data_IF_723399584809
#
_entry.id   IF_723399584809
#
_cell.length_a   1.000
_cell.length_b   1.000
_cell.length_c   1.000
_cell.angle_alpha   90.00
_cell.angle_beta   90.00
_cell.angle_gamma   90.00
#
_symmetry.space_group_name_H-M   'P 1'
#
loop_
_entity.id
_entity.type
_entity.pdbx_description
1 polymer ?
#
# COMPACT_ATOMS: atom_id res chain seq x y z
N UNK A 1 -3.03 19.24 -10.03
CA UNK A 1 -3.60 17.94 -9.16
C UNK A 1 -5.06 18.84 -9.01
N UNK A 2 -5.38 19.98 -8.43
CA UNK A 2 -6.15 20.41 -7.69
C UNK A 2 -8.02 20.48 -8.46
N UNK A 3 -6.91 21.39 -10.09
CA UNK A 3 -8.58 21.06 -10.96
C UNK A 3 -9.12 19.43 -11.39
N UNK A 4 -7.96 18.30 -11.40
CA UNK A 4 -7.97 17.01 -11.63
C UNK A 4 -8.86 16.35 -10.22
N UNK A 5 -8.62 16.55 -9.31
CA UNK A 5 -8.77 15.60 -8.32
C UNK A 5 -9.56 16.47 -7.18
N UNK A 6 -9.73 17.81 -6.96
CA UNK A 6 -10.35 18.33 -5.78
C UNK A 6 -11.74 19.32 -6.33
N UNK A 7 -11.20 20.10 -7.39
CA UNK A 7 -12.42 21.10 -8.04
C UNK A 7 -13.42 20.27 -8.10
N UNK A 8 -13.52 19.32 -8.81
CA UNK A 8 -14.69 18.16 -9.56
C UNK A 8 -15.36 17.99 -8.23
N UNK A 9 -14.81 17.54 -7.20
CA UNK A 9 -15.33 16.99 -6.02
C UNK A 9 -16.89 18.13 -5.38
N UNK A 10 -17.96 17.31 -4.57
CA UNK A 10 -18.88 17.72 -4.15
C UNK A 10 -18.36 18.93 -3.07
N UNK A 11 -19.47 20.07 -3.24
CA UNK A 11 -18.54 21.13 -2.02
C UNK A 11 -18.86 20.67 -0.65
N UNK A 12 -19.65 19.69 -0.24
CA UNK A 12 -19.48 18.92 1.06
C UNK A 12 -18.53 18.35 0.99
N UNK A 13 -17.10 17.77 0.24
CA UNK A 13 -16.53 17.04 0.57
C UNK A 13 -15.70 17.65 0.54
N UNK A 14 -15.37 18.64 -0.26
CA UNK A 14 -13.98 19.36 -0.29
C UNK A 14 -13.31 19.84 0.80
N UNK A 15 -13.96 20.07 2.07
CA UNK A 15 -13.46 20.49 3.01
C UNK A 15 -12.52 19.51 3.58
N UNK A 16 -13.59 18.38 3.36
CA UNK A 16 -12.65 17.24 4.06
C UNK A 16 -11.04 16.23 3.72
N UNK A 17 -10.54 16.95 2.44
CA UNK A 17 -9.58 17.19 1.69
C UNK A 17 -8.77 17.66 2.65
N UNK A 18 -7.39 16.93 2.92
CA UNK A 18 -6.03 17.64 3.31
C UNK A 18 -4.89 17.27 2.29
N UNK A 19 -4.66 18.55 1.62
CA UNK A 19 -3.08 18.46 1.08
C UNK A 19 -2.11 18.74 2.00
N UNK A 20 -0.89 18.26 1.81
CA UNK A 20 0.64 18.74 1.72
C UNK A 20 1.25 18.44 0.67
N UNK A 21 2.53 19.53 0.71
CA UNK A 21 2.96 19.36 -0.54
C UNK A 21 4.55 18.56 -0.41
N UNK A 22 4.98 18.06 0.57
CA UNK A 22 5.94 17.30 0.85
C UNK A 22 5.40 16.23 2.32
N UNK A 23 6.26 14.92 2.44
CA UNK A 23 5.90 14.36 3.32
C UNK A 23 7.28 13.98 4.06
N UNK A 24 8.39 14.00 4.94
CA UNK A 24 9.11 13.04 5.47
C UNK A 24 8.93 11.39 5.27
N UNK A 25 9.41 10.77 5.63
CA UNK A 25 9.36 9.41 5.64
C UNK A 25 8.66 8.99 7.27
N UNK A 26 8.73 9.34 8.30
CA UNK A 26 8.18 9.00 9.40
C UNK A 26 7.25 10.12 10.14
N UNK A 27 6.77 11.32 9.00
CA UNK A 27 5.20 11.95 8.73
C UNK A 27 4.83 11.00 8.48
N UNK A 28 4.90 10.60 7.12
CA UNK A 28 4.20 10.14 6.27
C UNK A 28 3.69 7.96 7.08
N UNK A 29 4.97 7.66 7.55
CA UNK A 29 4.46 6.94 8.78
C UNK A 29 2.98 7.14 9.54
N UNK A 30 3.17 7.92 10.32
CA UNK A 30 2.72 8.44 11.40
C UNK A 30 1.03 8.90 10.63
N UNK A 31 1.29 9.30 9.49
CA UNK A 31 -0.67 9.54 8.74
C UNK A 31 -0.76 8.41 8.15
N UNK A 32 -0.18 7.27 7.82
CA UNK A 32 -0.25 6.06 6.93
C UNK A 32 -1.23 5.01 8.15
N UNK A 33 -0.07 4.90 9.66
CA UNK A 33 -0.34 4.32 10.58
C UNK A 33 -1.97 4.80 11.29
N UNK A 34 -2.46 5.79 10.66
CA UNK A 34 -3.93 6.25 11.17
C UNK A 34 -4.82 5.94 10.13
N UNK A 35 -4.35 6.27 8.86
CA UNK A 35 -5.09 5.96 7.34
C UNK A 35 -5.88 4.94 7.76
N UNK A 36 -6.83 4.68 7.12
CA UNK A 36 -8.01 3.45 6.79
C UNK A 36 -7.45 2.49 5.07
N UNK A 37 -7.23 2.76 4.13
CA UNK A 37 -5.92 2.59 3.23
C UNK A 37 -5.22 3.58 2.81
N UNK A 38 -4.01 3.19 1.84
CA UNK A 38 -3.34 4.23 1.26
C UNK A 38 -3.38 3.67 -0.04
N UNK A 39 -3.35 4.77 -1.15
CA UNK A 39 -3.17 4.34 -2.56
C UNK A 39 -2.33 5.15 -3.07
N UNK A 40 -1.17 4.70 -3.68
CA UNK A 40 -0.39 5.49 -4.59
C UNK A 40 0.38 4.66 -5.72
N UNK A 41 1.16 5.41 -6.75
CA UNK A 41 1.87 5.41 -7.87
C UNK A 41 3.55 5.21 -7.03
N UNK A 42 3.62 5.03 -5.95
CA UNK A 42 5.34 5.22 -5.63
C UNK A 42 5.34 4.10 -4.56
N UNK A 43 5.95 2.90 -5.09
CA UNK A 43 6.30 1.63 -3.95
C UNK A 43 6.37 1.55 -2.63
N UNK A 44 7.04 2.90 -2.69
CA UNK A 44 7.93 2.88 -1.39
C UNK A 44 6.44 3.44 0.04
N UNK A 45 5.44 4.00 -0.22
CA UNK A 45 4.44 4.36 0.58
C UNK A 45 3.74 3.10 1.46
N UNK A 46 3.38 2.23 -0.40
CA UNK A 46 2.74 0.93 0.40
C UNK A 46 3.21 -0.11 1.49
N UNK A 47 4.91 0.30 1.18
CA UNK A 47 5.76 -0.74 2.22
C UNK A 47 5.75 0.08 3.74
N UNK A 48 5.96 1.41 3.43
CA UNK A 48 5.33 1.82 5.09
C UNK A 48 4.39 1.60 5.46
N UNK A 49 3.05 1.52 4.83
CA UNK A 49 1.48 1.37 5.03
C UNK A 49 0.94 0.52 5.53
N UNK A 50 1.94 -0.68 4.93
CA UNK A 50 1.87 -2.52 4.76
C UNK A 50 2.74 -2.45 6.38
N UNK A 51 3.86 -1.52 6.74
CA UNK A 51 4.65 -1.68 7.94
C UNK A 51 3.42 -1.13 9.14
N UNK A 52 2.83 -0.12 9.04
CA UNK A 52 2.25 0.25 9.99
C UNK A 52 0.70 -0.20 10.14
N UNK A 53 0.87 -1.69 9.78
CA UNK A 53 -0.49 -2.37 9.15
C UNK A 53 -2.24 -1.58 9.13
N UNK A 54 -1.58 -1.28 8.00
CA UNK A 54 -2.31 -0.06 7.20
C UNK A 54 -2.49 -1.07 5.72
N UNK A 55 -3.77 -1.37 5.32
CA UNK A 55 -3.79 -1.52 3.63
C UNK A 55 -3.46 -0.75 2.71
N UNK A 56 -2.74 -1.06 1.47
CA UNK A 56 -1.90 -0.47 0.76
C UNK A 56 -2.58 -0.76 -0.75
N UNK A 57 -2.90 -0.19 -1.80
CA UNK A 57 -3.13 -0.25 -2.86
C UNK A 57 -1.77 0.73 -3.97
N UNK A 58 -1.53 -0.25 -4.79
CA UNK A 58 -0.24 0.06 -5.37
C UNK A 58 -0.99 0.03 -7.04
N UNK A 59 -0.82 1.60 -7.50
CA UNK A 59 -1.27 1.87 -8.76
C UNK A 59 0.16 1.28 -9.87
N UNK A 60 0.01 0.50 -10.17
CA UNK A 60 1.45 0.37 -11.12
C UNK A 60 1.04 0.80 -12.19
N UNK A 61 2.25 1.61 -12.95
CA UNK A 61 3.01 2.48 -14.06
C UNK A 61 3.30 1.20 -15.19
N UNK A 62 3.14 0.77 -16.49
CA UNK A 62 3.94 0.06 -16.82
C UNK A 62 5.44 0.49 -16.78
N UNK A 63 6.07 1.02 -16.52
CA UNK A 63 7.28 1.85 -16.65
C UNK A 63 7.74 1.51 -15.68
N UNK A 64 7.34 0.71 -14.15
CA UNK A 64 7.47 0.39 -12.79
C UNK A 64 8.49 -0.68 -13.04
N UNK A 65 8.22 -1.88 -14.29
CA UNK A 65 8.82 -3.07 -14.73
C UNK A 65 8.87 -4.07 -12.95
N UNK A 66 9.89 -4.57 -12.21
CA UNK A 66 9.81 -5.39 -11.38
C UNK A 66 9.00 -4.70 -9.42
N UNK A 67 8.94 -2.89 -9.83
CA UNK A 67 8.68 -3.04 -8.51
C UNK A 67 7.36 -3.80 -7.78
N UNK A 68 6.30 -3.35 -8.52
CA UNK A 68 5.21 -3.82 -8.10
C UNK A 68 5.29 -5.69 -7.60
N UNK A 69 6.67 -6.72 -8.20
CA UNK A 69 6.91 -7.70 -7.81
C UNK A 69 6.30 -8.18 -6.40
N UNK A 70 6.50 -7.63 -5.48
CA UNK A 70 6.50 -8.03 -4.01
C UNK A 70 5.03 -7.87 -3.94
N UNK A 71 4.26 -7.58 -4.38
CA UNK A 71 2.85 -7.91 -4.05
C UNK A 71 2.54 -9.05 -4.45
N UNK A 72 2.79 -9.86 -5.67
CA UNK A 72 2.84 -10.91 -5.91
C UNK A 72 2.98 -12.18 -5.09
N UNK A 73 4.50 -11.81 -4.66
CA UNK A 73 5.08 -12.86 -4.07
C UNK A 73 4.75 -12.81 -2.42
N UNK A 74 4.45 -11.63 -2.02
CA UNK A 74 3.94 -11.45 -0.76
C UNK A 74 2.06 -11.78 -0.89
N UNK A 75 1.82 -12.74 -1.78
CA UNK A 75 0.09 -12.94 -2.37
C UNK A 75 -1.14 -12.33 -1.79
N UNK A 76 -0.51 -10.73 -2.07
CA UNK A 76 -1.67 -9.35 -1.94
C UNK A 76 -2.17 -9.01 -3.42
N UNK A 77 -1.61 -9.79 -4.58
CA UNK A 77 -1.55 -9.14 -6.14
C UNK A 77 -3.18 -8.52 -5.91
N UNK A 78 -4.29 -8.43 -5.50
CA UNK A 78 -5.83 -8.13 -5.40
C UNK A 78 -5.61 -6.23 -4.93
N UNK A 79 -4.06 -6.06 -4.50
CA UNK A 79 -4.30 -4.77 -4.29
C UNK A 79 -3.18 -4.20 -5.08
N UNK A 80 -2.42 -4.62 -6.38
CA UNK A 80 -1.96 -4.13 -7.57
C UNK A 80 -3.11 -3.69 -8.66
N UNK A 81 -3.11 -2.79 -8.80
CA UNK A 81 -3.82 -1.85 -10.28
C UNK A 81 -3.23 -2.10 -11.36
N UNK A 82 -2.99 -2.66 -12.16
CA UNK A 82 -2.14 -1.69 -13.95
C UNK A 82 -2.82 -1.08 -13.82
N UNK A 83 -2.72 0.62 -14.06
CA UNK A 83 -3.36 1.78 -14.29
C UNK A 83 -4.09 1.94 -15.87
N UNK A 84 -3.74 1.24 -16.90
CA UNK A 84 -3.87 0.69 -18.72
C UNK A 84 -5.11 0.00 -18.36
N UNK A 85 -5.24 -1.11 -17.56
CA UNK A 85 -5.54 -2.38 -17.39
C UNK A 85 -7.44 -2.16 -16.32
N UNK A 86 -7.39 -0.65 -15.52
CA UNK A 86 -8.01 -0.92 -14.50
C UNK A 86 -8.67 0.41 -14.46
N UNK A 87 -9.92 0.44 -14.07
CA UNK A 87 -10.98 1.79 -13.86
C UNK A 87 -10.72 2.40 -12.56
N UNK A 88 -10.88 3.27 -12.65
CA UNK A 88 -11.30 4.31 -11.44
C UNK A 88 -12.58 3.38 -10.19
N UNK A 89 -13.70 2.86 -10.90
CA UNK A 89 -14.74 2.30 -10.51
C UNK A 89 -14.18 0.78 -9.60
N UNK A 90 -12.85 -0.09 -10.81
CA UNK A 90 -12.63 -1.26 -9.87
C UNK A 90 -12.15 -1.01 -8.35
N UNK A 91 -11.30 0.35 -8.26
CA UNK A 91 -10.14 0.86 -7.42
C UNK A 91 -11.67 1.21 -6.38
N UNK A 92 -12.40 1.69 -6.89
CA UNK A 92 -13.56 2.20 -5.62
C UNK A 92 -14.01 1.10 -5.28
N UNK A 93 -14.48 0.04 -5.94
CA UNK A 93 -15.09 -0.96 -5.43
C UNK A 93 -14.46 -2.17 -4.63
N UNK A 94 -13.07 -2.20 -4.77
CA UNK A 94 -12.10 -2.90 -4.11
C UNK A 94 -12.04 -2.21 -2.58
N UNK A 95 -11.95 -0.78 -2.37
CA UNK A 95 -12.03 -0.08 -1.59
C UNK A 95 -13.09 -0.41 -0.84
N UNK A 96 -14.28 -0.48 -1.38
CA UNK A 96 -15.60 0.02 -0.39
C UNK A 96 -15.98 -1.82 0.12
N UNK A 97 -15.19 -3.15 -0.47
CA UNK A 97 -15.17 -4.37 -0.52
C UNK A 97 -14.24 -4.09 1.37
N UNK A 98 -13.19 -3.43 1.41
CA UNK A 98 -12.29 -3.21 2.75
C UNK A 98 -13.27 -2.40 4.05
N UNK A 99 -14.12 -1.25 3.02
CA UNK A 99 -15.08 -0.78 4.24
C UNK A 99 -16.04 -1.89 5.03
N UNK A 100 -16.62 -2.60 4.03
CA UNK A 100 -17.49 -3.57 4.43
C UNK A 100 -16.90 -4.83 5.66
N UNK A 101 -15.24 -4.98 5.17
CA UNK A 101 -14.78 -6.14 6.36
C UNK A 101 -13.43 -5.84 6.18
N UNK A 102 -12.92 -4.34 7.40
CA UNK A 102 -12.22 -4.03 7.44
C UNK A 102 -10.79 -5.19 8.21
N UNK A 103 -11.89 -5.83 8.77
CA UNK A 103 -11.33 -6.78 9.59
C UNK A 103 -10.82 -8.07 8.90
N UNK A 104 -10.93 -8.54 7.71
CA UNK A 104 -10.09 -8.89 6.58
C UNK A 104 -8.93 -8.84 6.63
N UNK A 105 -8.44 -7.42 5.57
CA UNK A 105 -7.33 -6.46 5.12
C UNK A 105 -6.59 -6.51 6.16
N UNK A 106 -7.01 -6.40 7.47
CA UNK A 106 -5.82 -6.27 8.89
C UNK A 106 -5.56 -7.96 9.22
N UNK A 107 -6.64 -8.73 9.40
CA UNK A 107 -5.97 -9.74 9.48
C UNK A 107 -4.67 -10.64 7.98
N UNK A 108 -5.26 -10.12 6.50
CA UNK A 108 -4.39 -10.78 5.87
C UNK A 108 -2.84 -9.73 6.21
N UNK A 109 -2.96 -8.15 6.10
CA UNK A 109 -1.40 -7.47 6.41
C UNK A 109 -0.74 -8.63 8.01
N UNK A 110 -1.42 -9.06 8.76
CA UNK A 110 -0.67 -9.48 10.05
C UNK A 110 0.26 -11.20 9.39
N UNK A 111 -0.97 -11.68 8.58
CA UNK A 111 -0.07 -12.53 8.47
C UNK A 111 0.91 -12.26 7.44
N UNK A 112 0.95 -11.59 6.17
CA UNK A 112 1.99 -11.22 5.74
C UNK A 112 2.92 -10.72 6.67
N UNK A 113 3.06 -9.61 7.62
CA UNK A 113 4.08 -9.38 8.25
C UNK A 113 4.83 -10.72 8.87
N UNK A 114 3.80 -11.82 9.56
CA UNK A 114 4.40 -12.40 9.98
C UNK A 114 5.17 -13.46 8.89
N UNK A 115 5.11 -14.00 8.01
CA UNK A 115 5.85 -14.23 6.64
C UNK A 115 7.21 -13.54 6.72
N UNK A 116 6.70 -12.08 6.50
CA UNK A 116 8.19 -11.59 5.62
C UNK A 116 9.48 -11.65 7.19
N UNK A 117 8.57 -11.65 8.22
CA UNK A 117 9.68 -11.93 9.37
C UNK A 117 10.60 -13.02 9.45
N UNK A 118 9.45 -14.33 9.33
CA UNK A 118 10.08 -15.49 8.91
C UNK A 118 11.06 -15.72 7.81
N UNK A 119 10.80 -15.23 6.95
CA UNK A 119 11.91 -14.86 5.57
C UNK A 119 13.10 -14.62 5.97
N UNK A 120 12.83 -13.56 6.53
CA UNK A 120 14.50 -12.34 7.11
C UNK A 120 15.03 -13.11 7.81
N UNK A 121 14.33 -13.33 8.98
CA UNK A 121 15.63 -14.84 10.40
C UNK A 121 15.52 -15.66 9.25
N UNK A 122 15.06 -16.25 8.58
CA UNK A 122 15.78 -17.33 7.61
C UNK A 122 16.81 -17.04 6.95
N UNK A 123 17.28 -15.89 6.22
CA UNK A 123 17.92 -15.41 5.07
C UNK A 123 19.22 -14.87 5.91
N UNK A 124 19.15 -14.41 7.03
CA UNK A 124 20.17 -13.57 8.41
C UNK A 124 20.70 -15.69 8.67
N UNK A 125 20.04 -15.92 9.48
CA UNK A 125 20.74 -16.94 9.57
C UNK A 125 21.39 -18.34 8.61
N UNK A 126 21.11 -17.98 7.17
CA UNK A 126 21.75 -18.60 6.35
C UNK A 126 23.14 -17.70 5.85
N UNK A 127 22.94 -16.59 5.90
CA UNK A 127 24.21 -15.75 6.08
C UNK A 127 25.41 -15.89 6.76
N UNK A 128 25.02 -15.78 8.45
CA UNK A 128 25.90 -16.16 8.83
C UNK A 128 26.56 -17.63 9.20
N UNK A 129 25.62 -18.64 8.89
CA UNK A 129 26.04 -20.00 8.77
C UNK A 129 27.36 -19.79 7.58
N UNK A 130 27.32 -19.27 6.49
CA UNK A 130 27.81 -18.97 5.46
C UNK A 130 29.63 -18.16 5.60
N UNK A 131 29.29 -17.26 6.83
CA UNK A 131 30.23 -16.57 7.10
C UNK A 131 31.19 -17.28 8.32
N UNK A 132 31.13 -18.57 8.26
CA UNK A 132 31.51 -19.50 9.75
C UNK A 132 32.47 -20.78 8.99
N UNK A 133 32.21 -20.62 7.44
CA UNK A 133 32.85 -21.89 6.62
C UNK A 133 34.28 -20.95 6.33
#
# INVERSE_FOLDING_TARGET
>A
MYELLIDPLPDDVKPLVFKRGYWFPDEAASVYSRAFAVLSFECHSPIIALRNNTPAFYLRQPEDTIKGQMYYDLGIKEWVFEIEQTSGSDISDRLMEMVHDPGNAKRKIRTLQKEVRGLFKKGIAKKIRSLRK
#
